data_IF_470525635536
#
_entry.id   IF_470525635536
#
_cell.length_a   1.000
_cell.length_b   1.000
_cell.length_c   1.000
_cell.angle_alpha   90.00
_cell.angle_beta   90.00
_cell.angle_gamma   90.00
#
_symmetry.space_group_name_H-M   'P 1'
#
loop_
_entity.id
_entity.type
_entity.pdbx_description
1 polymer ?
#
# COMPACT_ATOMS: atom_id res chain seq x y z
N UNK A 1 -10.82 3.50 70.13
CA UNK A 1 -10.49 2.20 68.97
C UNK A 1 -9.87 3.17 68.16
N UNK A 2 -8.48 3.62 68.03
CA UNK A 2 -7.49 4.07 67.49
C UNK A 2 -8.11 3.83 65.61
N UNK A 3 -8.47 4.77 64.84
CA UNK A 3 -8.25 5.15 63.65
C UNK A 3 -7.68 3.95 62.88
N UNK A 4 -6.17 4.40 63.27
CA UNK A 4 -5.11 3.79 62.39
C UNK A 4 -5.05 2.34 62.13
N UNK A 5 -5.49 1.40 63.29
CA UNK A 5 -5.57 0.27 63.05
C UNK A 5 -6.83 -0.45 62.51
N UNK A 6 -7.79 0.18 62.34
CA UNK A 6 -8.63 -0.07 60.83
C UNK A 6 -8.50 0.62 59.79
N UNK A 7 -7.65 1.21 59.11
CA UNK A 7 -7.10 1.51 58.12
C UNK A 7 -5.75 0.47 57.65
N UNK A 8 -5.29 0.23 58.72
CA UNK A 8 -4.09 -0.73 58.38
C UNK A 8 -4.95 -2.37 57.84
N UNK A 9 -6.10 -3.09 58.27
CA UNK A 9 -7.04 -3.61 58.17
C UNK A 9 -7.63 -3.65 57.08
N UNK A 10 -8.16 -2.35 56.55
CA UNK A 10 -8.93 -2.53 55.15
C UNK A 10 -7.56 -2.13 54.27
N UNK A 11 -6.20 -1.98 54.51
CA UNK A 11 -4.89 -1.87 53.61
C UNK A 11 -4.70 -3.05 53.00
N UNK A 12 -4.58 -4.01 54.17
CA UNK A 12 -4.04 -5.47 54.02
C UNK A 12 -5.55 -5.99 53.14
N UNK A 13 -6.39 -5.95 53.25
CA UNK A 13 -7.78 -6.60 52.86
C UNK A 13 -7.73 -6.44 51.29
N UNK A 14 -7.22 -5.02 51.48
CA UNK A 14 -7.41 -4.41 49.76
C UNK A 14 -6.07 -4.88 48.66
N UNK A 15 -4.42 -5.60 49.59
CA UNK A 15 -4.02 -6.06 49.20
C UNK A 15 -4.03 -7.39 48.52
N UNK A 16 -4.65 -8.39 49.19
CA UNK A 16 -5.23 -9.53 49.38
C UNK A 16 -6.28 -9.48 48.38
N UNK A 17 -7.01 -8.74 48.16
CA UNK A 17 -7.95 -8.73 47.16
C UNK A 17 -7.47 -8.87 45.45
N UNK A 18 -6.16 -7.59 45.90
CA UNK A 18 -5.72 -7.47 44.25
C UNK A 18 -4.69 -8.42 44.04
N UNK A 19 -3.90 -9.55 44.85
CA UNK A 19 -3.49 -10.26 44.83
C UNK A 19 -4.04 -11.66 44.28
N UNK A 20 -5.57 -11.54 44.66
CA UNK A 20 -6.02 -12.69 44.30
C UNK A 20 -6.75 -12.60 42.90
N UNK A 21 -7.29 -11.06 42.28
CA UNK A 21 -7.50 -10.51 41.18
C UNK A 21 -6.40 -10.82 39.98
N UNK A 22 -5.26 -10.34 40.65
CA UNK A 22 -4.06 -10.83 39.49
C UNK A 22 -3.65 -12.10 39.15
N UNK A 23 -3.73 -13.17 40.39
CA UNK A 23 -3.35 -14.55 40.03
C UNK A 23 -4.68 -15.35 39.08
N UNK A 24 -5.87 -14.59 39.10
CA UNK A 24 -7.00 -15.03 38.94
C UNK A 24 -7.24 -14.89 37.21
N UNK A 25 -6.50 -13.32 36.72
CA UNK A 25 -6.61 -13.39 35.69
C UNK A 25 -4.93 -13.68 35.13
N UNK A 26 -4.39 -13.68 35.60
CA UNK A 26 -2.91 -14.66 35.12
C UNK A 26 -3.26 -16.14 34.53
N UNK A 27 -3.88 -16.51 35.40
CA UNK A 27 -4.20 -18.33 35.14
C UNK A 27 -5.24 -18.16 33.93
N UNK A 28 -6.55 -17.23 33.79
CA UNK A 28 -7.40 -17.26 32.89
C UNK A 28 -6.68 -16.87 31.80
N UNK A 29 -5.52 -16.03 31.46
CA UNK A 29 -4.72 -16.26 30.65
C UNK A 29 -4.06 -17.50 30.35
N UNK A 30 -3.70 -18.31 30.79
CA UNK A 30 -3.04 -19.05 30.75
C UNK A 30 -4.29 -20.28 30.05
N UNK A 31 -4.82 -20.09 30.96
CA UNK A 31 -6.59 -21.35 30.36
C UNK A 31 -6.98 -21.09 28.65
N UNK A 32 -7.04 -20.02 28.62
CA UNK A 32 -7.86 -19.57 27.13
C UNK A 32 -6.37 -19.51 26.38
N UNK A 33 -4.83 -19.14 26.55
CA UNK A 33 -3.88 -19.98 25.68
C UNK A 33 -3.67 -21.36 25.29
N UNK A 34 -4.62 -21.89 26.55
CA UNK A 34 -4.08 -23.50 26.24
C UNK A 34 -4.98 -24.49 25.10
N UNK A 35 -6.25 -23.60 25.63
CA UNK A 35 -7.61 -23.96 24.86
C UNK A 35 -7.90 -23.60 23.86
N UNK A 36 -6.93 -22.26 23.24
CA UNK A 36 -7.07 -21.57 21.47
C UNK A 36 -5.75 -22.98 21.33
N UNK A 37 -4.47 -23.15 21.80
CA UNK A 37 -3.67 -24.16 21.23
C UNK A 37 -4.21 -25.30 21.14
N UNK A 38 -4.93 -26.01 22.00
CA UNK A 38 -5.71 -27.16 22.04
C UNK A 38 -6.61 -27.41 20.34
N UNK A 39 -7.58 -26.41 20.41
CA UNK A 39 -8.53 -25.92 19.58
C UNK A 39 -8.08 -25.98 18.22
N UNK A 40 -7.06 -25.48 17.71
CA UNK A 40 -6.30 -25.31 16.63
C UNK A 40 -5.50 -26.10 16.30
N UNK A 41 -4.56 -26.73 17.14
CA UNK A 41 -3.66 -28.17 17.08
C UNK A 41 -3.83 -29.10 16.22
N UNK A 42 -5.24 -29.39 16.05
CA UNK A 42 -5.47 -30.59 14.28
C UNK A 42 -5.24 -29.86 13.36
N UNK A 43 -5.17 -28.22 13.12
CA UNK A 43 -4.88 -27.85 12.01
C UNK A 43 -3.11 -27.69 11.93
N UNK A 44 -2.66 -26.94 12.55
CA UNK A 44 -1.16 -26.50 13.07
C UNK A 44 -0.63 -27.21 12.67
N UNK A 45 -0.66 -28.24 13.54
CA UNK A 45 0.43 -29.41 13.78
C UNK A 45 0.41 -30.27 12.30
N UNK A 46 -1.09 -30.46 10.98
CA UNK A 46 -0.49 -30.89 10.10
C UNK A 46 -0.13 -29.54 8.93
N UNK A 47 -0.02 -28.35 9.01
CA UNK A 47 0.45 -27.78 8.68
C UNK A 47 1.81 -27.61 8.63
N UNK A 48 2.82 -27.51 9.65
CA UNK A 48 3.77 -27.30 10.06
C UNK A 48 4.19 -28.93 9.54
N UNK A 49 3.77 -29.72 9.47
CA UNK A 49 4.50 -30.60 9.23
C UNK A 49 4.66 -30.88 7.33
N UNK A 50 3.66 -30.02 6.68
CA UNK A 50 3.75 -30.18 5.51
C UNK A 50 5.21 -29.13 4.91
N UNK A 51 5.09 -27.93 5.84
CA UNK A 51 6.13 -27.22 5.75
C UNK A 51 7.54 -27.75 5.61
N UNK A 52 7.63 -28.65 6.88
CA UNK A 52 8.91 -29.45 7.14
C UNK A 52 9.52 -30.43 6.11
N UNK A 53 8.37 -31.28 4.87
CA UNK A 53 8.47 -32.04 4.63
C UNK A 53 8.85 -31.35 2.56
N UNK A 54 8.16 -30.14 2.70
CA UNK A 54 8.72 -29.16 1.55
C UNK A 54 9.93 -28.64 1.50
N UNK A 55 10.78 -28.62 2.61
CA UNK A 55 12.70 -28.09 3.31
C UNK A 55 13.27 -29.02 2.70
N UNK A 56 12.86 -30.23 3.08
CA UNK A 56 13.80 -31.60 3.33
C UNK A 56 13.60 -32.05 1.70
N UNK A 57 13.00 -32.01 0.81
CA UNK A 57 12.93 -32.17 -0.89
C UNK A 57 13.61 -30.98 -1.92
N UNK A 58 14.20 -30.39 -1.27
CA UNK A 58 14.89 -29.24 -2.32
C UNK A 58 15.99 -29.37 -2.26
N UNK A 59 16.69 -30.37 -2.27
CA UNK A 59 18.04 -30.84 -2.72
C UNK A 59 18.02 -31.31 -3.81
N UNK A 60 18.48 -31.36 -5.22
CA UNK A 60 18.41 -31.76 -6.54
C UNK A 60 16.96 -31.35 -7.63
N UNK A 61 17.04 -30.53 -8.27
CA UNK A 61 15.80 -29.96 -9.21
C UNK A 61 15.17 -28.83 -8.87
N UNK A 62 15.74 -27.89 -8.58
CA UNK A 62 15.03 -26.20 -7.81
C UNK A 62 14.92 -25.30 -9.24
N UNK A 63 14.69 -25.89 -10.71
CA UNK A 63 14.75 -25.06 -11.63
C UNK A 63 13.14 -25.54 -12.11
N UNK A 64 12.57 -26.60 -12.25
CA UNK A 64 11.35 -27.08 -12.47
C UNK A 64 10.17 -26.59 -11.47
N UNK A 65 10.97 -26.72 -9.97
CA UNK A 65 9.53 -26.56 -9.21
C UNK A 65 9.37 -24.91 -9.00
N UNK A 66 10.05 -24.44 -9.51
CA UNK A 66 10.07 -22.66 -9.50
C UNK A 66 9.01 -22.14 -10.87
N UNK A 67 9.09 -22.93 -12.24
CA UNK A 67 8.22 -22.65 -12.73
C UNK A 67 6.95 -22.61 -12.71
N UNK A 68 6.61 -23.90 -12.49
CA UNK A 68 5.11 -24.51 -12.04
C UNK A 68 4.64 -23.23 -11.08
N UNK A 69 5.52 -22.68 -9.94
CA UNK A 69 4.37 -21.87 -8.85
C UNK A 69 4.39 -20.65 -9.73
N UNK A 70 5.30 -20.26 -10.80
CA UNK A 70 4.97 -19.20 -11.70
C UNK A 70 3.79 -19.20 -12.50
N UNK A 71 3.57 -20.42 -13.43
CA UNK A 71 2.39 -20.58 -13.93
C UNK A 71 1.03 -20.35 -13.41
N UNK A 72 1.15 -21.46 -12.30
CA UNK A 72 0.01 -21.38 -11.36
C UNK A 72 -0.29 -19.64 -11.07
N UNK A 73 0.39 -19.46 -10.78
CA UNK A 73 0.10 -17.87 -9.92
C UNK A 73 0.17 -16.92 -11.46
N UNK A 74 0.60 -17.43 -12.61
CA UNK A 74 -0.10 -16.46 -13.64
C UNK A 74 -1.70 -16.83 -14.48
N UNK A 75 -1.95 -17.89 -14.73
CA UNK A 75 -2.97 -18.38 -14.41
C UNK A 75 -4.57 -18.11 -13.64
N UNK A 76 -3.90 -17.70 -12.25
CA UNK A 76 -4.68 -17.07 -11.43
C UNK A 76 -5.15 -16.13 -11.54
N UNK A 77 -4.79 -15.23 -12.02
CA UNK A 77 -4.96 -13.98 -12.70
C UNK A 77 -5.04 -13.62 -14.20
N UNK A 78 -6.21 -12.33 -14.36
CA UNK A 78 -6.12 -11.57 -15.48
C UNK A 78 -5.15 -10.86 -15.66
N UNK A 79 -3.88 -11.76 -16.20
CA UNK A 79 -2.72 -11.13 -16.55
C UNK A 79 -2.38 -9.97 -17.43
N UNK A 80 -2.16 -9.35 -17.07
CA UNK A 80 -1.28 -7.45 -17.55
C UNK A 80 -0.77 -7.74 -18.39
N UNK A 81 -0.77 -8.29 -20.22
CA UNK A 81 -0.51 -8.00 -21.34
C UNK A 81 0.67 -7.06 -21.43
N UNK A 82 0.64 -5.87 -20.64
CA UNK A 82 0.97 -4.46 -21.40
C UNK A 82 2.05 -4.35 -20.30
N UNK A 83 1.65 -4.24 -18.87
CA UNK A 83 2.82 -3.69 -17.97
C UNK A 83 3.20 -5.04 -16.85
N UNK A 84 2.35 -6.04 -17.00
CA UNK A 84 2.99 -7.62 -15.98
C UNK A 84 3.57 -8.28 -16.57
N UNK A 85 4.34 -8.84 -15.77
CA UNK A 85 5.52 -10.11 -16.66
C UNK A 85 4.81 -10.90 -18.03
N UNK A 86 5.97 -11.29 -18.56
CA UNK A 86 5.74 -12.14 -19.50
C UNK A 86 7.10 -13.26 -19.71
N UNK A 87 6.60 -14.80 -19.80
CA UNK A 87 6.69 -15.83 -20.05
C UNK A 87 7.64 -15.93 -21.26
N UNK A 88 8.77 -15.98 -21.45
CA UNK A 88 9.46 -16.09 -22.72
C UNK A 88 9.45 -17.67 -23.13
N UNK A 89 9.80 -18.29 -24.22
CA UNK A 89 9.97 -19.50 -24.75
C UNK A 89 11.35 -20.14 -23.73
N UNK A 90 12.25 -19.57 -23.38
CA UNK A 90 13.74 -20.15 -22.92
C UNK A 90 13.19 -20.56 -21.22
N UNK A 91 11.72 -20.01 -21.39
CA UNK A 91 11.35 -20.35 -19.89
C UNK A 91 11.23 -19.36 -18.67
N UNK A 92 12.10 -18.07 -19.11
CA UNK A 92 12.25 -17.26 -18.40
C UNK A 92 11.07 -16.32 -18.22
N UNK A 93 10.79 -15.82 -17.32
CA UNK A 93 10.30 -14.58 -16.89
C UNK A 93 10.84 -13.25 -16.90
N UNK A 94 9.93 -12.39 -18.09
CA UNK A 94 10.73 -11.13 -18.16
C UNK A 94 9.27 -10.06 -17.32
N UNK A 95 9.82 -8.64 -16.90
CA UNK A 95 9.23 -7.75 -16.59
C UNK A 95 9.55 -6.95 -17.79
N UNK A 96 9.20 -6.01 -18.33
CA UNK A 96 9.98 -4.99 -19.13
C UNK A 96 11.18 -5.16 -19.97
N UNK A 97 12.31 -4.40 -19.55
CA UNK A 97 13.44 -4.87 -20.12
C UNK A 97 14.35 -6.12 -19.26
N UNK A 98 14.12 -6.46 -18.30
CA UNK A 98 14.47 -7.21 -17.04
C UNK A 98 13.89 -8.36 -16.95
N UNK A 99 14.82 -9.46 -16.95
CA UNK A 99 14.05 -10.54 -15.94
C UNK A 99 13.75 -10.50 -14.50
N UNK A 100 13.24 -11.17 -14.58
CA UNK A 100 12.61 -11.43 -12.75
C UNK A 100 12.48 -13.03 -12.18
N UNK A 101 12.55 -13.17 -11.20
CA UNK A 101 12.90 -14.69 -10.50
C UNK A 101 12.34 -14.29 -9.13
N UNK A 102 11.03 -15.37 -8.91
CA UNK A 102 9.83 -15.36 -8.03
C UNK A 102 10.92 -16.90 -7.17
N UNK A 103 11.32 -16.22 -5.87
CA UNK A 103 12.31 -17.24 -5.05
C UNK A 103 11.49 -17.24 -3.61
N UNK A 104 10.51 -18.20 -3.10
CA UNK A 104 9.68 -18.21 -2.36
C UNK A 104 8.77 -16.88 -2.37
N UNK A 105 8.77 -16.53 -1.36
CA UNK A 105 7.66 -15.18 -1.09
C UNK A 105 8.70 -13.51 -1.44
N UNK A 106 9.09 -13.66 -2.56
CA UNK A 106 10.24 -12.48 -2.99
C UNK A 106 10.25 -12.46 -4.13
N UNK A 107 10.48 -11.41 -4.82
CA UNK A 107 10.94 -11.02 -6.23
C UNK A 107 11.90 -10.61 -6.20
N UNK A 108 12.52 -10.89 -7.17
CA UNK A 108 14.27 -10.49 -7.21
C UNK A 108 14.94 -9.89 -8.59
N UNK A 109 14.79 -8.53 -8.71
CA UNK A 109 14.96 -7.70 -10.29
C UNK A 109 16.75 -7.42 -9.85
N UNK A 110 17.41 -7.73 -10.63
CA UNK A 110 18.94 -7.92 -10.59
C UNK A 110 19.13 -8.62 -9.65
N UNK A 111 20.05 -7.40 -8.73
CA UNK A 111 20.51 -7.80 -7.13
C UNK A 111 19.83 -7.48 -6.34
N UNK A 112 18.39 -6.63 -6.40
CA UNK A 112 17.08 -6.11 -5.62
C UNK A 112 15.71 -7.31 -5.43
N UNK A 113 15.83 -7.03 -4.10
CA UNK A 113 14.71 -8.36 -3.53
C UNK A 113 13.66 -7.50 -3.23
N UNK A 114 12.48 -7.97 -3.42
CA UNK A 114 11.78 -7.36 -3.13
C UNK A 114 10.20 -8.35 -1.98
N UNK A 115 9.90 -7.89 -1.50
CA UNK A 115 8.79 -9.03 -0.06
C UNK A 115 7.47 -8.95 -1.57
N UNK A 116 6.99 -10.21 -1.57
CA UNK A 116 6.13 -10.32 -2.19
C UNK A 116 4.73 -10.59 -1.53
N UNK A 117 3.75 -9.13 -1.29
CA UNK A 117 2.72 -9.10 -0.54
C UNK A 117 1.62 -9.45 -1.82
N UNK A 118 0.90 -10.03 -0.94
CA UNK A 118 -0.48 -9.77 -1.87
C UNK A 118 -0.83 -8.67 -2.60
N UNK A 119 -0.83 -7.29 -2.07
CA UNK A 119 -0.91 -6.23 -2.98
C UNK A 119 -0.22 -5.84 -4.15
N UNK A 120 1.45 -6.09 -3.64
CA UNK A 120 2.08 -5.89 -4.51
C UNK A 120 2.47 -6.94 -5.89
N UNK A 121 1.76 -8.27 -5.68
CA UNK A 121 1.78 -9.12 -6.82
C UNK A 121 0.29 -8.74 -7.48
N UNK A 122 -0.99 -8.43 -7.03
CA UNK A 122 -2.20 -7.41 -7.58
C UNK A 122 -1.76 -6.55 -7.97
N UNK A 123 -0.99 -5.58 -7.73
CA UNK A 123 0.26 -4.48 -8.64
C UNK A 123 0.90 -5.17 -9.95
N UNK A 124 1.62 -6.17 -10.01
CA UNK A 124 2.57 -6.74 -10.95
C UNK A 124 1.82 -7.75 -11.69
N UNK A 125 0.87 -8.41 -11.42
CA UNK A 125 0.72 -9.42 -12.14
C UNK A 125 -0.90 -9.28 -12.53
N UNK A 126 -2.10 -8.70 -12.48
CA UNK A 126 -3.20 -8.25 -12.52
C UNK A 126 -3.90 -6.92 -13.59
N UNK A 127 -4.57 -7.25 -14.52
CA UNK A 127 -4.94 -6.54 -15.74
C UNK A 127 -5.72 -5.64 -14.29
N UNK A 128 -5.94 -4.61 -13.34
CA UNK A 128 -6.65 -4.79 -12.65
C UNK A 128 -6.77 -4.82 -11.68
N UNK A 129 -5.69 -4.17 -10.68
CA UNK A 129 -4.78 -4.29 -9.46
C UNK A 129 -6.05 -4.02 -8.44
N UNK A 130 -6.47 -4.49 -7.72
CA UNK A 130 -7.15 -4.69 -5.97
C UNK A 130 -6.43 -4.76 -4.91
N UNK A 131 -7.09 -3.73 -3.84
CA UNK A 131 -6.65 -4.44 -2.65
C UNK A 131 -4.79 -4.43 -2.18
N UNK A 132 -4.56 -2.96 -2.10
CA UNK A 132 -3.15 -3.08 -2.26
C UNK A 132 -2.90 -1.96 -1.45
N UNK A 133 -1.70 -1.69 -0.20
CA UNK A 133 -1.18 -0.58 0.44
C UNK A 133 -0.77 0.27 -0.14
N UNK A 134 -0.17 1.92 0.27
CA UNK A 134 0.75 2.83 -0.69
C UNK A 134 2.13 2.59 -0.43
N UNK A 135 2.38 1.80 0.79
CA UNK A 135 4.00 0.84 0.15
C UNK A 135 4.03 0.06 -0.57
N UNK A 136 3.23 -0.75 -1.10
CA UNK A 136 2.94 -1.58 -2.48
C UNK A 136 3.07 -1.14 -3.51
N UNK A 137 2.14 0.09 -3.65
CA UNK A 137 2.06 1.48 -4.85
C UNK A 137 3.97 1.94 -5.23
N UNK A 138 4.34 1.89 -3.85
CA UNK A 138 5.84 2.52 -3.87
C UNK A 138 6.70 1.78 -4.73
N UNK A 139 6.59 0.27 -3.54
CA UNK A 139 7.83 -0.79 -4.17
C UNK A 139 7.62 -1.10 -5.79
N UNK A 140 6.23 -1.55 -6.33
CA UNK A 140 5.91 -1.51 -7.48
C UNK A 140 6.56 -0.30 -8.35
N UNK A 141 6.40 0.95 -8.25
CA UNK A 141 7.01 1.92 -8.70
C UNK A 141 8.35 1.95 -8.49
N UNK A 142 9.00 1.94 -7.83
CA UNK A 142 10.64 1.15 -7.98
C UNK A 142 10.72 0.22 -9.11
N UNK A 143 9.87 -0.86 -9.10
CA UNK A 143 10.30 -1.73 -9.94
C UNK A 143 10.04 -1.67 -10.87
N UNK A 144 9.28 -0.78 -11.63
CA UNK A 144 8.39 -0.54 -13.29
C UNK A 144 9.81 0.57 -13.47
N UNK A 145 10.41 1.54 -12.40
CA UNK A 145 11.65 2.40 -12.85
C UNK A 145 12.73 1.26 -13.58
N UNK A 146 13.44 0.52 -12.24
CA UNK A 146 14.54 -0.81 -12.22
C UNK A 146 14.22 -1.40 -13.62
N UNK A 147 12.66 -1.80 -14.34
CA UNK A 147 12.73 -2.76 -15.01
C UNK A 147 12.03 -1.78 -16.60
N UNK A 148 12.15 -0.66 -16.18
CA UNK A 148 11.54 0.19 -17.20
C UNK A 148 10.26 -0.37 -18.31
N UNK A 149 9.64 -0.93 -17.14
CA UNK A 149 8.60 -2.04 -18.06
C UNK A 149 7.36 -0.74 -18.16
N UNK A 150 7.17 0.21 -17.57
CA UNK A 150 6.52 1.59 -17.80
C UNK A 150 6.62 1.92 -19.36
N UNK A 151 7.88 2.10 -19.61
CA UNK A 151 8.05 2.80 -20.74
C UNK A 151 8.01 2.07 -22.37
N UNK A 152 7.92 2.43 -23.72
CA UNK A 152 7.95 1.69 -24.83
C UNK A 152 9.28 1.80 -24.97
N UNK A 153 9.24 0.66 -26.37
CA UNK A 153 11.03 0.34 -26.63
C UNK A 153 11.70 0.77 -26.60
N UNK A 154 11.60 2.04 -27.09
CA UNK A 154 12.44 3.49 -27.18
C UNK A 154 12.96 4.18 -25.74
N UNK A 155 12.50 3.80 -24.89
CA UNK A 155 12.83 4.59 -23.97
C UNK A 155 12.72 5.83 -23.60
N UNK A 156 12.06 6.63 -24.09
CA UNK A 156 11.55 7.91 -24.27
C UNK A 156 9.75 8.25 -23.91
N UNK A 157 9.16 7.33 -23.82
CA UNK A 157 7.69 7.85 -23.29
C UNK A 157 7.23 6.88 -23.14
N UNK A 158 6.43 7.19 -21.77
CA UNK A 158 5.54 6.19 -21.49
C UNK A 158 4.55 5.34 -21.93
N UNK A 159 4.24 4.25 -21.74
CA UNK A 159 3.39 2.98 -22.71
C UNK A 159 1.95 3.60 -22.41
N UNK A 160 1.00 3.68 -23.43
CA UNK A 160 0.18 3.91 -23.41
C UNK A 160 -1.23 3.19 -23.99
N UNK A 161 -1.36 2.12 -22.56
CA UNK A 161 -2.33 0.83 -22.87
C UNK A 161 -2.55 0.40 -22.03
N UNK A 162 -4.05 -0.03 -22.00
CA UNK A 162 -4.98 -1.00 -21.03
C UNK A 162 -5.19 0.35 -19.49
N UNK A 163 -6.14 -0.68 -18.58
CA UNK A 163 -6.86 0.49 -17.81
C UNK A 163 -5.42 0.84 -16.66
N UNK A 164 -5.04 -0.01 -16.48
CA UNK A 164 -3.30 0.44 -15.48
C UNK A 164 -2.75 1.79 -15.71
N UNK A 165 -2.71 2.14 -17.25
CA UNK A 165 -1.93 3.26 -17.51
C UNK A 165 -2.98 4.33 -16.84
N UNK A 166 -4.44 4.21 -17.07
CA UNK A 166 -5.11 5.40 -16.97
C UNK A 166 -5.03 5.59 -15.55
N UNK A 167 -5.22 4.21 -14.46
CA UNK A 167 -5.99 4.47 -13.24
C UNK A 167 -4.41 4.44 -12.24
N UNK A 168 -3.12 3.97 -12.69
CA UNK A 168 -1.97 3.58 -11.87
C UNK A 168 -1.27 4.11 -12.23
N UNK A 169 -0.68 4.33 -13.38
CA UNK A 169 0.79 4.53 -14.15
C UNK A 169 0.73 6.27 -14.51
N UNK A 170 0.09 6.66 -14.94
CA UNK A 170 -0.25 8.32 -15.25
C UNK A 170 -0.03 9.17 -13.55
N UNK A 171 -0.28 8.14 -12.48
CA UNK A 171 -0.21 8.56 -11.34
C UNK A 171 0.73 8.29 -11.17
N UNK A 172 1.25 7.61 -10.87
CA UNK A 172 2.82 7.41 -10.99
C UNK A 172 3.81 8.13 -11.17
N UNK A 173 3.79 8.09 -13.03
CA UNK A 173 4.42 8.84 -13.84
C UNK A 173 3.43 9.87 -14.68
N UNK A 174 3.51 11.28 -13.14
CA UNK A 174 2.63 12.35 -13.86
C UNK A 174 3.57 13.23 -14.74
N UNK A 175 3.18 13.60 -15.70
CA UNK A 175 3.89 14.56 -17.10
C UNK A 175 4.38 16.00 -16.16
N UNK A 176 5.71 16.21 -16.20
CA UNK A 176 6.18 17.37 -16.05
C UNK A 176 5.22 18.77 -16.03
N UNK A 177 4.21 18.88 -17.32
CA UNK A 177 3.10 20.07 -17.43
C UNK A 177 1.72 19.82 -16.08
N UNK A 178 1.59 17.69 -15.21
CA UNK A 178 0.94 18.21 -14.31
C UNK A 178 1.48 18.15 -13.12
N UNK A 179 2.95 17.57 -13.16
CA UNK A 179 3.70 17.74 -11.78
C UNK A 179 3.58 19.36 -11.55
N UNK A 180 3.80 20.24 -12.10
CA UNK A 180 4.46 21.79 -12.55
C UNK A 180 2.41 22.55 -12.26
N UNK A 181 1.67 21.47 -11.86
CA UNK A 181 0.01 21.80 -11.25
C UNK A 181 -0.82 22.89 -12.78
N UNK A 182 0.20 22.54 -14.16
CA UNK A 182 -0.83 22.56 -15.27
C UNK A 182 -1.69 22.02 -15.90
N UNK A 183 -3.03 22.08 -14.91
CA UNK A 183 -4.44 21.08 -15.08
C UNK A 183 -4.84 21.96 -15.76
N UNK A 184 -4.95 22.95 -16.60
CA UNK A 184 -5.50 23.66 -17.51
C UNK A 184 -6.85 23.73 -16.89
N UNK A 185 -7.11 22.05 -17.93
CA UNK A 185 -8.41 22.06 -18.90
C UNK A 185 -9.76 21.48 -17.68
N UNK A 186 -8.60 20.75 -16.38
CA UNK A 186 -8.86 20.81 -15.19
C UNK A 186 -9.79 21.66 -14.33
N UNK A 187 -8.61 22.46 -13.90
CA UNK A 187 -9.04 23.57 -13.01
C UNK A 187 -10.05 24.72 -13.93
N UNK A 188 -10.02 24.60 -15.41
CA UNK A 188 -11.38 25.72 -16.14
C UNK A 188 -12.26 24.83 -15.60
N UNK A 189 -12.71 23.27 -15.83
CA UNK A 189 -14.03 22.45 -15.14
C UNK A 189 -13.68 22.56 -13.96
N UNK A 190 -12.88 22.57 -12.76
CA UNK A 190 -13.12 23.02 -11.67
C UNK A 190 -13.96 24.21 -11.67
N UNK A 191 -13.05 25.51 -11.76
CA UNK A 191 -14.03 27.02 -11.90
C UNK A 191 -15.49 26.35 -12.43
N UNK A 192 -15.87 25.62 -13.36
CA UNK A 192 -17.18 25.62 -14.62
C UNK A 192 -18.00 24.91 -12.48
N UNK A 193 -17.50 23.51 -12.55
CA UNK A 193 -18.27 23.64 -11.31
C UNK A 193 -18.64 23.84 -9.84
N UNK A 194 -17.46 24.74 -9.99
CA UNK A 194 -17.63 25.80 -8.36
C UNK A 194 -18.54 26.93 -8.61
N UNK A 195 -18.55 27.34 -9.86
CA UNK A 195 -19.88 28.51 -10.26
C UNK A 195 -20.68 28.02 -9.66
N UNK A 196 -21.11 26.71 -10.71
CA UNK A 196 -22.25 26.29 -11.02
C UNK A 196 -22.96 25.61 -9.06
N UNK A 197 -22.08 25.58 -8.25
CA UNK A 197 -22.55 25.22 -7.48
C UNK A 197 -22.95 26.47 -6.24
N UNK A 198 -22.04 27.46 -6.40
CA UNK A 198 -21.93 28.72 -5.71
C UNK A 198 -23.71 29.05 -6.21
N UNK A 199 -23.78 29.06 -7.69
CA UNK A 199 -25.14 29.44 -8.16
C UNK A 199 -26.23 28.69 -7.53
N UNK A 200 -25.82 27.61 -6.74
CA UNK A 200 -26.73 26.63 -6.90
C UNK A 200 -27.62 25.75 -7.65
N UNK A 201 -27.44 25.82 -8.82
CA UNK A 201 -27.46 24.54 -10.19
C UNK A 201 -27.07 23.57 -9.59
N UNK A 202 -25.60 23.27 -9.18
CA UNK A 202 -25.22 21.65 -8.45
C UNK A 202 -25.51 21.98 -7.11
N UNK A 203 -25.36 20.46 -6.60
CA UNK A 203 -25.46 20.47 -4.71
C UNK A 203 -23.77 20.36 -4.54
N UNK A 204 -22.74 19.21 -5.42
CA UNK A 204 -21.92 18.79 -5.12
C UNK A 204 -20.96 19.14 -6.33
N UNK A 205 -19.51 18.98 -6.11
CA UNK A 205 -18.75 18.25 -7.24
C UNK A 205 -18.68 17.00 -7.54
N UNK A 206 -18.60 16.38 -8.62
CA UNK A 206 -18.56 14.75 -9.19
C UNK A 206 -17.23 14.40 -8.31
N UNK A 207 -17.41 13.17 -8.08
CA UNK A 207 -16.34 12.64 -7.51
C UNK A 207 -14.94 12.25 -7.58
N UNK A 208 -14.88 12.21 -9.33
CA UNK A 208 -13.71 12.13 -9.96
C UNK A 208 -12.94 13.54 -10.11
N UNK A 209 -13.50 14.61 -9.96
CA UNK A 209 -12.60 16.02 -9.65
C UNK A 209 -12.59 16.30 -8.27
N UNK A 210 -13.12 15.43 -7.10
CA UNK A 210 -12.90 16.66 -5.08
C UNK A 210 -11.07 15.90 -4.70
N UNK A 211 -10.79 14.97 -5.47
CA UNK A 211 -9.21 15.09 -4.92
C UNK A 211 -8.40 15.69 -5.79
N UNK A 212 -9.27 16.89 -6.73
CA UNK A 212 -8.48 17.97 -7.78
C UNK A 212 -8.93 19.02 -7.00
N UNK A 213 -9.96 19.21 -6.33
CA UNK A 213 -10.83 20.34 -5.53
C UNK A 213 -9.27 20.66 -4.12
N UNK A 214 -8.96 19.70 -3.35
CA UNK A 214 -8.74 19.58 -2.22
C UNK A 214 -6.85 19.93 -2.42
N UNK A 215 -6.15 19.89 -3.90
CA UNK A 215 -5.24 20.34 -3.79
C UNK A 215 -5.17 21.77 -4.45
N UNK A 216 -6.38 21.97 -5.17
CA UNK A 216 -6.56 23.31 -5.77
C UNK A 216 -6.88 24.70 -4.59
N UNK A 217 -7.59 23.80 -3.49
CA UNK A 217 -7.87 25.05 -2.49
C UNK A 217 -6.70 24.94 -1.16
N UNK A 218 -5.66 24.16 -1.57
CA UNK A 218 -4.59 24.09 -0.63
C UNK A 218 -3.69 25.18 -1.71
N UNK A 219 -3.80 25.44 -2.73
CA UNK A 219 -3.00 26.28 -3.56
C UNK A 219 -3.51 27.89 -3.26
N UNK A 220 -4.76 27.75 -3.33
CA UNK A 220 -5.33 29.28 -3.51
C UNK A 220 -5.17 29.61 -2.16
N UNK A 221 -5.49 28.98 -1.41
CA UNK A 221 -5.35 29.07 0.31
C UNK A 221 -3.82 29.63 0.24
N UNK A 222 -2.39 29.41 -0.09
CA UNK A 222 -1.59 29.56 0.22
C UNK A 222 -1.02 30.93 -0.76
N UNK A 223 -1.74 30.78 -1.48
CA UNK A 223 -1.81 32.08 -2.30
C UNK A 223 -2.15 32.77 -1.85
N UNK A 224 -3.37 33.01 -1.47
CA UNK A 224 -3.54 34.08 -0.56
C UNK A 224 -3.33 34.50 0.82
N UNK A 225 -2.79 33.81 1.65
CA UNK A 225 -2.04 33.90 2.53
C UNK A 225 -0.88 34.85 1.93
N UNK A 226 0.23 34.14 1.14
CA UNK A 226 1.55 35.06 0.42
C UNK A 226 1.15 36.24 0.24
N UNK A 227 -0.20 36.89 -0.79
CA UNK A 227 -0.59 38.25 -1.07
C UNK A 227 -1.15 38.94 0.37
N UNK A 228 -1.59 38.25 1.12
CA UNK A 228 -2.30 39.39 2.87
C UNK A 228 -0.60 39.28 3.23
N UNK A 229 0.70 38.21 3.43
CA UNK A 229 1.77 38.57 4.32
C UNK A 229 2.85 39.78 3.28
N UNK A 230 2.45 40.09 2.06
CA UNK A 230 3.35 40.89 1.10
C UNK A 230 2.37 41.89 1.19
N UNK A 231 1.08 42.15 1.08
CA UNK A 231 0.59 43.52 1.25
C UNK A 231 0.76 44.23 2.82
N UNK A 232 0.47 43.34 3.84
CA UNK A 232 1.06 43.90 4.83
C UNK A 232 2.65 44.45 5.07
N UNK A 233 3.61 43.15 4.54
CA UNK A 233 4.31 43.99 4.70
C UNK A 233 5.17 45.14 4.02
N UNK A 234 4.71 45.58 2.45
CA UNK A 234 4.47 46.79 2.44
C UNK A 234 3.78 48.28 3.11
N UNK A 235 2.85 47.75 4.02
CA UNK A 235 1.99 48.82 4.32
C UNK A 235 2.83 49.35 6.16
N UNK A 236 3.66 48.10 6.08
CA UNK A 236 4.61 48.32 7.44
C UNK A 236 5.81 49.23 7.08
N UNK A 237 6.34 49.18 5.70
CA UNK A 237 7.81 49.91 5.21
C UNK A 237 7.15 51.62 4.94
N UNK A 238 5.81 51.70 4.16
CA UNK A 238 5.30 52.94 3.73
C UNK A 238 5.08 54.39 5.25
N UNK A 239 4.86 53.67 6.46
CA UNK A 239 4.82 53.75 7.71
C UNK A 239 5.86 54.39 8.57
N UNK A 240 7.04 54.26 8.15
CA UNK A 240 8.18 55.02 8.89
C UNK A 240 9.19 55.95 7.88
#
# INVERSE_FOLDING_TARGET
MDASGEVLEELIKAKENIKRKYTALKQGKADIQSIVTDTFKPIIDPLNEIQKSTLDKSIDNTEDLHFYQIDELLDSYSIDKTYGPKLQPNKTVRLGKKEIKLVGNTIIVDDTTYPLTQGLCSLIFSKAPKLYTENDLKTYKSILIQTSAHLTSNSKQIKKGGNKYRDKITTLFPSASKTAGNTGVSNEILSIFEELREAGYIKCIPNKFQMQCRKYYSNVHQNYYSLITENNFIIQHSIN
#
